data_IF_567294885363
#
_entry.id   IF_567294885363
#
_cell.length_a   1.000
_cell.length_b   1.000
_cell.length_c   1.000
_cell.angle_alpha   90.00
_cell.angle_beta   90.00
_cell.angle_gamma   90.00
#
_symmetry.space_group_name_H-M   'P 1'
#
loop_
_entity.id
_entity.type
_entity.pdbx_description
1 polymer ?
#
# COMPACT_ATOMS: atom_id res chain seq x y z
N UNK A 1 9.32 6.00 -9.57
CA UNK A 1 8.94 5.73 -7.97
C UNK A 1 9.04 3.91 -8.26
N UNK A 2 10.19 3.10 -7.13
CA UNK A 2 9.98 2.03 -7.47
C UNK A 2 9.19 1.30 -6.18
N UNK A 3 8.83 0.07 -5.75
CA UNK A 3 9.34 -0.63 -4.66
C UNK A 3 7.94 -0.21 -3.35
N UNK A 4 7.10 0.39 -3.93
CA UNK A 4 5.42 -0.14 -2.73
C UNK A 4 5.47 -1.01 -3.00
N UNK A 5 5.28 -1.96 -2.04
CA UNK A 5 4.52 -3.56 -1.57
C UNK A 5 3.44 -3.56 -1.34
N UNK A 6 2.32 -2.91 -2.60
CA UNK A 6 0.92 -2.77 -2.50
C UNK A 6 -0.07 -3.86 -2.12
N UNK A 7 0.49 -5.21 -2.60
CA UNK A 7 0.34 -6.81 -2.34
C UNK A 7 0.16 -6.63 -0.76
N UNK A 8 1.77 -6.36 0.03
CA UNK A 8 1.67 -6.95 1.17
C UNK A 8 0.91 -6.03 2.45
N UNK A 9 0.86 -4.68 1.51
CA UNK A 9 0.22 -3.67 2.74
C UNK A 9 -1.78 -4.18 2.25
N UNK A 10 -2.41 -4.48 1.54
CA UNK A 10 -3.31 -5.37 1.42
C UNK A 10 -3.31 -6.37 2.14
N UNK A 11 -2.64 -7.19 2.18
CA UNK A 11 -2.51 -8.68 3.30
C UNK A 11 -2.45 -7.95 4.52
N UNK A 12 -1.83 -7.19 5.11
CA UNK A 12 -1.93 -6.70 6.52
C UNK A 12 -3.06 -5.81 6.90
N UNK A 13 -3.72 -5.36 5.96
CA UNK A 13 -5.12 -4.60 5.87
C UNK A 13 -5.69 -5.54 6.48
N UNK A 14 -6.45 -6.19 4.92
CA UNK A 14 -7.83 -7.58 5.60
C UNK A 14 -6.59 -8.55 6.62
N UNK A 15 -5.83 -8.57 7.29
CA UNK A 15 -5.57 -9.40 8.46
C UNK A 15 -6.52 -8.68 10.14
N UNK A 16 -6.47 -7.73 9.48
CA UNK A 16 -7.13 -6.59 10.65
C UNK A 16 -8.72 -6.69 10.32
N UNK A 17 -9.37 -7.02 9.27
CA UNK A 17 -10.91 -7.38 9.04
C UNK A 17 -10.98 -6.09 8.51
N UNK A 18 -10.03 -4.71 7.75
CA UNK A 18 -10.84 -4.11 7.25
C UNK A 18 -10.39 -3.80 6.01
N UNK A 19 -10.44 -4.67 5.57
CA UNK A 19 -10.62 -4.94 3.60
C UNK A 19 -11.02 -6.14 3.66
N UNK A 20 -12.26 -6.80 2.79
CA UNK A 20 -13.26 -7.83 2.66
C UNK A 20 -12.29 -8.09 1.12
N UNK A 21 -11.73 -8.00 0.42
CA UNK A 21 -11.47 -8.21 -1.08
C UNK A 21 -10.15 -7.55 -1.40
N UNK A 22 -9.32 -8.08 -2.60
CA UNK A 22 -8.41 -7.40 -3.38
C UNK A 22 -9.27 -6.14 -4.16
N UNK A 23 -10.13 -6.54 -4.80
CA UNK A 23 -11.45 -5.73 -5.59
C UNK A 23 -11.80 -4.61 -4.69
N UNK A 24 -12.29 -4.53 -3.43
CA UNK A 24 -12.44 -3.53 -2.33
C UNK A 24 -11.26 -2.58 -2.07
N UNK A 25 -10.36 -3.55 -2.36
CA UNK A 25 -8.43 -2.34 -1.83
C UNK A 25 -8.32 -1.75 -3.02
N UNK A 26 -8.32 -2.83 -4.31
CA UNK A 26 -8.24 -1.41 -5.72
C UNK A 26 -9.02 -0.28 -5.79
N UNK A 27 -10.70 -0.52 -5.37
CA UNK A 27 -11.31 0.59 -5.66
C UNK A 27 -11.57 1.65 -4.47
N UNK A 28 -11.65 1.46 -3.63
CA UNK A 28 -11.74 2.20 -2.33
C UNK A 28 -10.79 2.61 -1.73
N UNK A 29 -9.69 1.64 -1.58
CA UNK A 29 -8.47 2.46 -0.76
C UNK A 29 -7.81 2.81 -2.00
N UNK A 30 -7.44 2.39 -2.85
CA UNK A 30 -6.22 2.96 -3.94
C UNK A 30 -7.00 3.93 -5.10
N UNK A 31 -8.42 3.71 -4.95
CA UNK A 31 -9.14 4.67 -6.34
C UNK A 31 -8.81 4.56 -7.42
N UNK A 32 -8.54 3.40 -7.87
CA UNK A 32 -8.35 2.31 -9.27
C UNK A 32 -9.11 1.44 -9.71
N UNK A 33 -8.93 0.63 -10.60
CA UNK A 33 -9.40 -0.35 -11.77
C UNK A 33 -9.60 -1.46 -10.36
N UNK A 34 -11.09 -2.26 -10.58
CA UNK A 34 -10.46 -3.47 -9.68
C UNK A 34 -9.32 -4.50 -9.90
N UNK A 35 -8.84 -4.21 -11.12
CA UNK A 35 -7.81 -5.40 -11.46
C UNK A 35 -6.50 -4.75 -11.16
N UNK A 36 -6.51 -3.85 -10.32
CA UNK A 36 -5.25 -3.31 -10.09
C UNK A 36 -4.45 -4.19 -9.19
N UNK A 37 -4.72 -5.08 -8.49
CA UNK A 37 -4.05 -5.75 -7.40
C UNK A 37 -3.44 -7.04 -8.24
N UNK A 38 -4.52 -8.04 -9.01
CA UNK A 38 -4.13 -8.44 -9.81
C UNK A 38 -3.20 -7.96 -11.19
N UNK A 39 -3.20 -7.31 -11.41
CA UNK A 39 -2.19 -6.53 -12.24
C UNK A 39 -0.86 -6.21 -12.38
N UNK A 40 -1.18 -5.85 -11.09
CA UNK A 40 0.48 -5.32 -9.71
C UNK A 40 0.93 -6.48 -9.67
N UNK A 41 0.22 -7.52 -9.40
CA UNK A 41 0.75 -9.29 -9.54
C UNK A 41 1.74 -9.30 -10.61
N UNK A 42 0.96 -9.43 -11.49
CA UNK A 42 1.36 -9.67 -12.83
C UNK A 42 2.43 -9.43 -13.60
N UNK A 43 2.36 -8.17 -12.98
CA UNK A 43 3.63 -6.83 -13.59
C UNK A 43 5.05 -7.23 -12.80
N UNK A 44 4.94 -8.21 -11.92
CA UNK A 44 5.94 -8.35 -11.39
C UNK A 44 5.98 -8.45 -10.02
N UNK A 45 5.07 -7.72 -9.28
CA UNK A 45 4.45 -7.75 -7.41
C UNK A 45 5.59 -6.72 -7.15
N UNK A 46 6.11 -7.30 -6.05
CA UNK A 46 7.01 -6.62 -5.89
C UNK A 46 8.18 -5.67 -6.23
N UNK A 47 8.51 -6.15 -7.16
CA UNK A 47 8.80 -4.87 -8.59
C UNK A 47 8.18 -3.52 -8.97
N UNK A 48 6.86 -4.20 -9.17
CA UNK A 48 5.79 -3.21 -9.79
C UNK A 48 5.99 -1.48 -9.58
N UNK A 49 6.16 -0.82 -10.22
CA UNK A 49 5.73 0.34 -9.94
C UNK A 49 4.36 1.03 -9.74
N UNK A 50 4.27 1.90 -8.96
CA UNK A 50 3.32 2.28 -8.06
C UNK A 50 2.99 3.58 -8.47
N UNK A 51 2.07 4.14 -8.18
CA UNK A 51 2.23 5.74 -8.73
C UNK A 51 2.02 6.56 -7.25
N UNK A 52 2.75 7.62 -7.02
CA UNK A 52 3.01 8.17 -6.14
C UNK A 52 1.54 8.61 -5.03
N UNK A 53 0.12 9.08 -5.87
CA UNK A 53 -1.13 8.99 -5.63
C UNK A 53 -1.70 8.09 -4.76
N UNK A 54 -1.38 6.85 -5.32
CA UNK A 54 -2.13 5.56 -4.94
C UNK A 54 -1.63 5.77 -3.35
N UNK A 55 -0.30 5.78 -3.12
CA UNK A 55 0.69 5.74 -1.95
C UNK A 55 -0.39 6.36 -0.88
N UNK A 56 -0.23 8.00 -1.10
CA UNK A 56 -0.33 8.93 -0.49
C UNK A 56 -2.11 8.51 -0.19
N UNK A 57 -2.87 8.14 -1.09
CA UNK A 57 -4.58 7.99 -0.50
C UNK A 57 -4.11 6.17 0.32
N UNK A 58 -3.59 5.47 0.05
CA UNK A 58 -3.83 4.68 1.12
C UNK A 58 -2.89 4.71 2.24
N UNK A 59 -2.23 5.61 2.24
CA UNK A 59 -1.83 6.37 3.82
C UNK A 59 -3.16 7.04 4.32
N UNK A 60 -3.33 7.94 3.61
CA UNK A 60 -4.91 9.11 4.24
C UNK A 60 -5.99 8.07 4.79
N UNK A 61 -6.35 6.69 3.91
CA UNK A 61 -7.34 5.75 4.37
C UNK A 61 -6.35 5.02 5.89
N UNK A 62 -5.82 4.84 6.31
CA UNK A 62 -4.80 4.14 7.14
C UNK A 62 -5.56 5.47 8.69
N UNK A 63 -4.88 6.80 8.24
CA UNK A 63 -4.99 7.85 9.28
C UNK A 63 -6.35 7.87 9.15
N UNK A 64 -7.36 7.39 8.85
CA UNK A 64 -9.02 7.51 8.57
C UNK A 64 -9.26 6.52 9.40
N UNK A 65 -8.62 5.05 9.32
CA UNK A 65 -8.92 4.22 10.13
C UNK A 65 -8.77 4.23 11.43
N UNK A 66 -7.48 4.63 11.73
CA UNK A 66 -7.10 4.73 12.85
C UNK A 66 -7.76 5.67 14.26
N UNK A 67 -8.48 6.87 13.37
CA UNK A 67 -9.19 7.77 13.97
C UNK A 67 -10.42 7.17 14.54
N UNK A 68 -10.97 6.50 13.05
CA UNK A 68 -12.48 5.98 13.41
C UNK A 68 -12.16 4.37 14.91
N UNK A 69 -11.33 3.78 14.52
CA UNK A 69 -10.87 2.49 14.96
C UNK A 69 -10.20 2.42 15.87
N UNK A 70 -9.85 3.24 16.59
CA UNK A 70 -9.14 3.80 18.02
C UNK A 70 -7.99 2.17 18.70
N UNK A 71 -8.81 0.82 18.57
CA UNK A 71 -8.75 -0.13 18.89
C UNK A 71 -7.46 -0.97 18.12
N UNK A 72 -7.64 -0.68 16.63
CA UNK A 72 -6.70 -0.98 15.61
C UNK A 72 -5.61 0.25 15.58
N UNK A 73 -5.52 1.46 15.98
CA UNK A 73 -4.26 2.31 15.52
C UNK A 73 -2.94 1.94 16.00
N UNK A 74 -2.85 1.22 16.67
CA UNK A 74 -1.31 0.54 16.92
C UNK A 74 -0.97 0.15 15.59
N UNK A 75 -1.72 -0.74 15.17
CA UNK A 75 -1.15 -1.60 13.89
C UNK A 75 -1.55 -1.05 12.96
N UNK A 76 -2.05 -0.10 12.85
CA UNK A 76 -2.35 0.96 11.36
C UNK A 76 -1.26 1.72 11.36
N UNK A 77 -0.62 2.43 12.08
CA UNK A 77 0.65 3.38 12.13
C UNK A 77 1.86 2.13 12.09
N UNK A 78 2.04 1.01 12.77
CA UNK A 78 2.57 0.04 11.90
C UNK A 78 2.83 -0.14 10.81
N UNK A 79 1.74 -0.52 9.89
CA UNK A 79 1.27 -0.70 8.66
C UNK A 79 1.93 0.99 8.03
N UNK A 80 1.46 1.95 8.04
CA UNK A 80 2.05 3.41 8.05
C UNK A 80 3.58 3.17 7.95
N UNK A 81 4.37 2.90 8.97
CA UNK A 81 5.62 2.95 9.38
C UNK A 81 6.11 1.83 8.08
N UNK A 82 5.90 0.92 7.60
CA UNK A 82 6.24 0.01 6.71
C UNK A 82 5.84 0.21 5.39
N UNK A 83 4.90 0.99 4.61
CA UNK A 83 4.75 2.05 3.49
C UNK A 83 6.04 2.96 3.45
N UNK A 84 6.27 3.56 4.69
CA UNK A 84 7.36 4.69 4.41
C UNK A 84 8.59 4.21 4.28
N UNK A 85 9.08 2.96 5.03
CA UNK A 85 10.18 2.28 4.96
C UNK A 85 10.51 2.01 3.51
N UNK A 86 9.47 1.22 2.82
CA UNK A 86 9.66 0.33 1.60
C UNK A 86 9.59 1.29 0.50
N UNK A 87 8.79 2.97 0.60
CA UNK A 87 9.15 4.07 -0.14
C UNK A 87 10.77 4.23 -0.48
N UNK A 88 11.04 4.61 1.02
CA UNK A 88 12.55 4.86 1.15
C UNK A 88 13.46 4.27 0.71
N UNK A 89 13.43 3.09 0.95
CA UNK A 89 14.40 1.75 0.23
C UNK A 89 14.19 1.79 -1.06
N UNK A 90 13.28 1.79 -1.79
CA UNK A 90 13.28 1.86 -3.41
C UNK A 90 13.35 3.31 -3.91
N UNK A 91 13.66 4.47 -2.98
CA UNK A 91 13.77 5.82 -3.40
C UNK A 91 15.56 5.24 -4.03
N UNK A 92 16.06 4.88 -2.61
CA UNK A 92 17.21 4.38 -2.31
C UNK A 92 18.16 3.90 -3.51
N UNK A 93 17.47 2.31 -3.87
CA UNK A 93 17.53 1.54 -4.79
C UNK A 93 18.09 2.35 -5.98
N UNK A 94 16.58 3.13 -6.36
CA UNK A 94 16.34 4.12 -7.82
C UNK A 94 17.75 4.66 -8.21
N UNK A 95 17.77 5.60 -7.07
CA UNK A 95 18.99 6.97 -7.11
C UNK A 95 20.16 6.17 -7.76
N UNK A 96 20.30 4.79 -7.19
CA UNK A 96 21.97 3.87 -7.11
C UNK A 96 21.83 2.68 -9.14
N UNK A 97 20.34 2.70 -9.29
CA UNK A 97 20.20 2.48 -10.91
C UNK A 97 20.69 3.12 -11.67
N UNK A 98 20.68 4.48 -11.67
CA UNK A 98 20.69 5.73 -12.54
C UNK A 98 21.77 6.59 -12.77
N UNK A 99 23.63 5.37 -12.19
CA UNK A 99 24.79 5.50 -12.29
C UNK A 99 24.90 4.60 -13.19
#
# INVERSE_FOLDING_TARGET
MYGFQLFSTFESISALGIVDSQKYFSTRWCGMSEDLLRDYHRRGGANARVKPSVVARVRERLAEVARLLPELAAEVHEIDAAIVQHMYVADLLGRRSLR
#
